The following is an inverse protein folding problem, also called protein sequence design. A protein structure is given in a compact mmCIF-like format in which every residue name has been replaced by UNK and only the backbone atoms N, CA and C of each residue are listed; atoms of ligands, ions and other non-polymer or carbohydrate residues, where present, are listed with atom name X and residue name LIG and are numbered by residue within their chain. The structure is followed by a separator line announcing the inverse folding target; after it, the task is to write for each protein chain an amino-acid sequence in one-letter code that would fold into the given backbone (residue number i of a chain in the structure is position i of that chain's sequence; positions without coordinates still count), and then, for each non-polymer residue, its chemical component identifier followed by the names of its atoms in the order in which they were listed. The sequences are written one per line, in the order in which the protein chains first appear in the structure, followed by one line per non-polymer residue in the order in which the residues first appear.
data_IF_016563861170
#
_entry.id   IF_016563861170
#
_cell.length_a   1.000
_cell.length_b   1.000
_cell.length_c   1.000
_cell.angle_alpha   90.00
_cell.angle_beta   90.00
_cell.angle_gamma   90.00
#
_symmetry.space_group_name_H-M   'P 1'
#
loop_
_entity.id
_entity.type
_entity.pdbx_description
1 polymer ?
#
# COMPACT_ATOMS: atom_id res chain seq x y z
N UNK A 1 -21.68 23.62 2.82
CA UNK A 1 -20.14 23.98 3.88
C UNK A 1 -19.27 23.68 2.95
N UNK A 2 -19.10 24.13 2.76
CA UNK A 2 -17.43 24.40 1.55
C UNK A 2 -16.12 24.42 2.57
N UNK A 3 -15.50 23.42 2.73
CA UNK A 3 -14.15 23.09 3.27
C UNK A 3 -13.25 23.94 2.83
N UNK A 4 -12.54 25.22 3.34
CA UNK A 4 -11.63 25.60 2.92
C UNK A 4 -10.41 25.07 3.21
N UNK A 5 -9.69 24.71 2.42
CA UNK A 5 -7.57 24.06 2.87
C UNK A 5 -7.30 25.01 2.20
N UNK A 6 -6.50 25.62 3.60
CA UNK A 6 -5.06 26.45 3.47
C UNK A 6 -4.00 26.28 3.43
N UNK A 7 -3.35 26.39 2.32
CA UNK A 7 -2.20 25.77 2.22
C UNK A 7 -1.07 26.60 2.60
N UNK A 8 -0.32 27.11 2.93
CA UNK A 8 0.79 27.89 3.71
C UNK A 8 1.85 27.86 2.35
N UNK A 9 1.76 28.92 1.60
CA UNK A 9 2.39 28.99 0.13
C UNK A 9 4.01 29.89 1.53
N UNK A 10 5.12 29.50 1.24
CA UNK A 10 6.16 29.99 1.69
C UNK A 10 7.05 31.14 0.56
N UNK A 11 7.09 32.88 0.89
CA UNK A 11 7.80 33.17 -0.55
C UNK A 11 9.29 32.91 -0.55
N UNK A 12 9.56 33.15 -1.58
CA UNK A 12 11.23 33.32 -1.78
C UNK A 12 10.73 34.54 -2.48
N UNK A 13 11.80 35.68 -1.63
CA UNK A 13 11.60 36.94 -1.65
C UNK A 13 10.35 37.84 -1.98
N UNK A 14 10.19 38.84 -0.92
CA UNK A 14 9.48 39.95 -0.55
C UNK A 14 7.87 40.17 -1.32
N UNK A 15 7.56 40.13 -0.01
CA UNK A 15 5.45 40.69 0.40
C UNK A 15 4.70 39.25 0.24
N UNK A 16 4.08 39.19 1.47
CA UNK A 16 3.20 38.39 2.06
C UNK A 16 1.77 38.70 1.28
N UNK A 17 1.06 38.22 0.22
CA UNK A 17 -0.50 38.68 0.55
C UNK A 17 -1.00 37.50 0.48
N UNK A 18 -1.72 37.83 1.33
CA UNK A 18 -3.25 36.95 1.54
C UNK A 18 -4.23 37.47 0.53
N UNK A 19 -4.22 36.25 -0.57
CA UNK A 19 -5.76 36.39 -1.04
C UNK A 19 -6.88 35.96 -0.82
N UNK A 20 -7.86 36.53 -0.31
CA UNK A 20 -8.31 36.14 0.07
C UNK A 20 -9.71 35.34 -1.47
N UNK A 21 -9.96 34.53 -1.69
CA UNK A 21 -10.62 34.05 -3.34
C UNK A 21 -11.95 34.57 -3.80
N UNK A 22 -11.71 35.63 -4.12
CA UNK A 22 -13.09 36.21 -4.73
C UNK A 22 -12.55 35.76 -6.52
N UNK A 23 -13.30 34.84 -7.03
CA UNK A 23 -13.21 34.32 -8.27
C UNK A 23 -13.30 35.53 -9.34
N UNK A 24 -12.13 35.87 -9.86
CA UNK A 24 -11.84 36.93 -11.05
C UNK A 24 -11.99 35.42 -12.08
N UNK A 25 -12.67 35.49 -12.90
CA UNK A 25 -12.75 34.44 -14.05
C UNK A 25 -12.22 35.60 -15.41
N UNK A 26 -10.89 34.91 -15.32
CA UNK A 26 -10.06 35.64 -16.08
C UNK A 26 -10.24 34.43 -17.15
N UNK A 27 -10.62 35.23 -18.28
CA UNK A 27 -9.87 34.97 -19.98
C UNK A 27 -9.25 34.64 -20.10
N UNK A 28 -8.23 33.46 -20.72
CA UNK A 28 -7.07 33.68 -21.36
C UNK A 28 -6.19 32.07 -20.52
N UNK A 29 -6.84 30.87 -21.20
CA UNK A 29 -5.24 29.84 -21.05
C UNK A 29 -5.81 28.76 -19.76
N UNK A 30 -5.77 27.55 -19.72
CA UNK A 30 -5.81 26.77 -18.90
C UNK A 30 -4.12 26.47 -18.47
N UNK A 31 -3.60 27.64 -17.65
CA UNK A 31 -2.41 27.46 -16.91
C UNK A 31 -2.31 26.21 -16.22
N UNK A 32 -2.48 24.96 -16.82
CA UNK A 32 -1.67 24.11 -15.55
C UNK A 32 -1.00 24.30 -14.44
N UNK A 33 -1.19 24.54 -13.54
CA UNK A 33 0.12 24.54 -12.61
C UNK A 33 0.77 23.10 -12.29
N UNK A 34 1.56 22.71 -13.00
CA UNK A 34 2.66 21.76 -13.14
C UNK A 34 3.48 21.87 -12.17
N UNK A 35 2.66 20.78 -10.80
CA UNK A 35 3.30 20.97 -9.54
C UNK A 35 5.22 20.57 -9.83
N UNK A 36 5.93 21.02 -9.71
CA UNK A 36 7.34 20.83 -9.96
C UNK A 36 7.98 19.94 -8.55
N UNK A 37 8.89 19.17 -8.67
CA UNK A 37 9.32 18.21 -7.65
C UNK A 37 10.59 19.58 -6.94
N UNK A 38 10.14 19.67 -5.50
CA UNK A 38 11.50 20.79 -5.28
C UNK A 38 13.03 19.80 -5.36
N UNK A 39 14.23 20.53 -5.88
CA UNK A 39 15.34 20.28 -6.01
C UNK A 39 16.12 19.25 -4.83
N UNK A 40 15.65 19.60 -3.28
CA UNK A 40 15.99 18.75 -2.47
C UNK A 40 15.80 17.56 -2.60
N UNK A 41 14.21 17.47 -2.93
CA UNK A 41 13.90 15.90 -2.99
C UNK A 41 14.86 15.07 -4.07
N UNK A 42 15.37 15.32 -4.89
CA UNK A 42 15.99 14.51 -6.34
C UNK A 42 17.33 14.66 -5.55
N UNK A 43 18.15 15.73 -4.57
CA UNK A 43 19.09 15.31 -4.17
C UNK A 43 19.03 14.23 -3.22
N UNK A 44 18.19 14.38 -2.06
CA UNK A 44 17.82 12.82 -1.69
C UNK A 44 17.33 12.09 -1.99
N UNK A 45 16.70 11.89 -3.10
CA UNK A 45 16.68 10.87 -3.87
C UNK A 45 18.11 10.02 -4.16
N UNK A 46 18.93 10.99 -4.90
CA UNK A 46 20.15 10.40 -5.73
C UNK A 46 21.18 10.10 -4.49
N UNK A 47 21.21 10.73 -3.07
CA UNK A 47 22.11 9.92 -2.39
C UNK A 47 21.71 8.89 -1.74
N UNK A 48 20.63 8.84 -1.23
CA UNK A 48 19.70 7.09 -0.79
C UNK A 48 19.95 6.22 -2.37
N UNK A 49 19.48 6.50 -3.33
CA UNK A 49 20.05 5.43 -4.35
C UNK A 49 21.56 5.04 -4.26
N UNK A 50 21.92 6.00 -4.56
CA UNK A 50 23.73 5.61 -3.89
C UNK A 50 24.25 4.70 -2.78
N UNK A 51 23.48 5.12 -1.78
CA UNK A 51 23.97 4.40 -0.49
C UNK A 51 23.21 3.20 -0.66
N UNK A 52 21.69 3.18 -0.82
CA UNK A 52 21.36 1.59 -1.14
C UNK A 52 21.91 0.90 -2.08
N UNK A 53 22.59 1.22 -3.27
CA UNK A 53 22.90 0.30 -4.20
C UNK A 53 24.92 0.03 -3.97
N UNK A 54 25.54 0.81 -2.97
CA UNK A 54 26.57 0.24 -2.33
C UNK A 54 25.95 -0.77 -1.57
N UNK A 55 25.01 -0.78 -0.25
CA UNK A 55 24.75 -1.88 0.86
C UNK A 55 24.43 -2.86 -0.31
N UNK A 56 23.97 -2.87 -1.08
CA UNK A 56 23.29 -3.97 -2.00
C UNK A 56 24.05 -4.94 -2.39
N UNK A 57 25.44 -4.28 -3.23
CA UNK A 57 26.33 -4.76 -4.02
C UNK A 57 27.41 -5.30 -2.53
N UNK A 58 28.12 -4.45 -2.07
CA UNK A 58 28.88 -5.00 -0.81
C UNK A 58 28.47 -6.15 -0.85
N UNK A 59 26.99 -6.54 -0.36
CA UNK A 59 26.56 -7.26 0.47
C UNK A 59 26.35 -8.48 -0.83
N UNK A 60 25.99 -8.04 -1.61
CA UNK A 60 26.11 -9.71 -3.24
C UNK A 60 27.44 -9.91 -3.17
N UNK A 61 28.51 -8.78 -3.24
CA UNK A 61 30.12 -9.09 -3.33
C UNK A 61 30.56 -10.61 -2.51
N UNK A 62 30.03 -10.49 -1.13
CA UNK A 62 30.21 -11.18 0.27
C UNK A 62 29.40 -12.18 0.25
N UNK A 63 28.08 -12.32 -0.53
CA UNK A 63 27.43 -13.80 -0.16
C UNK A 63 28.30 -14.86 -0.87
N UNK A 64 28.31 -15.97 -0.24
CA UNK A 64 29.02 -17.19 -0.80
C UNK A 64 28.21 -17.32 -2.02
N UNK A 65 27.02 -17.61 -2.48
CA UNK A 65 25.75 -17.76 -3.48
C UNK A 65 25.36 -16.74 -3.76
N UNK A 66 25.40 -16.44 -5.05
CA UNK A 66 25.27 -15.48 -5.46
C UNK A 66 24.19 -15.24 -6.33
N UNK A 67 23.19 -16.16 -6.54
CA UNK A 67 22.04 -16.79 -7.43
C UNK A 67 20.59 -16.98 -6.04
N UNK A 68 21.37 -17.56 -4.88
CA UNK A 68 20.66 -17.85 -3.49
C UNK A 68 20.30 -16.43 -2.80
N UNK A 69 21.22 -15.60 -2.66
CA UNK A 69 21.17 -14.61 -2.25
C UNK A 69 20.18 -13.38 -3.09
N UNK A 70 20.21 -13.49 -4.64
CA UNK A 70 19.23 -12.46 -5.18
C UNK A 70 17.83 -13.28 -4.51
N UNK A 71 18.01 -14.28 -4.99
CA UNK A 71 16.38 -14.63 -4.64
C UNK A 71 15.30 -14.71 -3.28
N UNK A 72 16.34 -14.37 -2.12
CA UNK A 72 15.71 -14.12 -0.69
C UNK A 72 15.12 -13.25 -0.87
N UNK A 73 13.94 -13.41 -0.02
CA UNK A 73 12.56 -12.19 -0.10
C UNK A 73 13.24 -10.82 0.14
N UNK A 74 14.10 -10.92 1.73
CA UNK A 74 14.90 -9.40 1.69
C UNK A 74 15.34 -8.38 1.24
N UNK A 75 16.64 -9.72 0.00
CA UNK A 75 17.12 -9.31 -1.07
C UNK A 75 16.93 -8.82 -2.19
N UNK A 76 15.28 -9.18 -2.71
CA UNK A 76 14.49 -8.57 -3.62
C UNK A 76 13.92 -7.26 -3.49
N UNK A 77 13.62 -7.18 -1.92
CA UNK A 77 13.25 -5.91 -1.82
C UNK A 77 14.33 -4.81 -1.83
N UNK A 78 15.38 -5.42 -1.53
CA UNK A 78 16.04 -4.26 -1.99
C UNK A 78 16.66 -3.64 -3.00
N UNK A 79 16.78 -4.54 -4.29
CA UNK A 79 17.03 -4.79 -5.95
C UNK A 79 15.58 -3.83 -6.36
N UNK A 80 14.45 -4.12 -5.80
CA UNK A 80 12.69 -2.94 -5.93
C UNK A 80 13.56 -1.91 -5.27
N UNK A 81 14.32 -1.65 -4.50
CA UNK A 81 14.09 -0.71 -3.81
C UNK A 81 14.83 0.61 -4.82
N UNK A 82 15.97 0.28 -5.40
CA UNK A 82 16.79 1.14 -6.44
C UNK A 82 16.28 0.54 -7.91
N UNK A 83 16.14 -0.30 -8.21
CA UNK A 83 15.05 -0.67 -9.63
C UNK A 83 14.73 0.67 -10.25
N UNK A 84 13.16 1.43 -9.81
CA UNK A 84 13.29 2.67 -10.53
C UNK A 84 14.03 3.40 -10.76
N UNK A 85 15.52 3.71 -10.10
CA UNK A 85 16.07 4.53 -10.64
C UNK A 85 16.86 4.28 -11.83
N UNK A 86 16.91 2.78 -12.02
CA UNK A 86 18.69 2.37 -13.20
C UNK A 86 17.24 2.15 -14.13
N UNK A 87 16.15 1.82 -14.12
CA UNK A 87 15.41 1.43 -14.90
C UNK A 87 15.33 3.03 -15.99
N UNK A 88 14.90 4.16 -15.57
CA UNK A 88 14.53 5.46 -15.61
C UNK A 88 15.97 5.80 -16.43
N UNK A 89 17.33 5.63 -15.49
CA UNK A 89 18.86 6.10 -16.29
C UNK A 89 18.78 5.42 -17.27
N UNK A 90 18.35 3.97 -17.15
CA UNK A 90 18.40 3.14 -18.66
C UNK A 90 17.62 3.51 -20.03
N UNK A 91 16.34 4.23 -19.56
CA UNK A 91 15.46 4.63 -20.72
C UNK A 91 16.68 5.53 -21.43
N UNK A 92 16.78 6.45 -20.59
CA UNK A 92 17.30 7.80 -21.06
C UNK A 92 18.26 7.18 -22.07
N UNK A 93 19.36 6.59 -21.62
CA UNK A 93 20.33 6.16 -22.25
C UNK A 93 20.29 5.16 -23.27
N UNK A 94 19.24 4.42 -23.78
CA UNK A 94 18.83 4.07 -25.07
C UNK A 94 17.89 5.74 -25.78
N UNK A 95 18.33 6.68 -25.79
CA UNK A 95 17.85 7.71 -26.11
C UNK A 95 16.45 7.39 -26.51
N UNK A 96 15.73 7.15 -25.29
CA UNK A 96 13.88 7.56 -25.72
C UNK A 96 14.07 8.90 -24.57
N UNK A 97 13.76 9.90 -25.47
CA UNK A 97 13.63 10.95 -24.60
C UNK A 97 12.18 11.24 -24.04
N UNK A 98 11.87 11.91 -23.49
CA UNK A 98 10.56 11.85 -22.91
C UNK A 98 9.11 12.13 -23.64
N UNK A 99 9.15 12.53 -24.54
CA UNK A 99 8.37 12.91 -26.00
C UNK A 99 7.89 11.66 -26.57
N UNK A 100 9.32 10.64 -26.89
CA UNK A 100 8.65 9.26 -27.18
C UNK A 100 8.29 8.17 -26.73
N UNK A 101 8.05 8.61 -25.17
CA UNK A 101 8.14 7.26 -23.94
C UNK A 101 6.63 8.23 -23.77
N UNK A 102 5.53 8.93 -23.90
CA UNK A 102 4.46 9.98 -24.20
C UNK A 102 3.80 9.35 -25.11
N UNK A 103 4.70 8.79 -26.35
CA UNK A 103 3.58 8.59 -27.62
C UNK A 103 3.46 7.05 -27.20
N UNK A 104 3.91 6.61 -27.05
CA UNK A 104 3.74 4.73 -26.69
C UNK A 104 3.20 4.79 -25.13
N UNK A 105 1.55 4.13 -24.98
CA UNK A 105 0.80 4.48 -24.20
C UNK A 105 1.62 3.22 -22.90
N UNK A 106 2.00 2.27 -23.51
CA UNK A 106 2.65 1.06 -22.64
C UNK A 106 4.03 2.11 -21.75
N UNK A 107 4.96 2.54 -22.49
CA UNK A 107 6.20 3.56 -21.72
C UNK A 107 5.65 4.39 -20.74
N UNK A 108 4.58 5.03 -20.98
CA UNK A 108 4.10 5.99 -20.36
C UNK A 108 3.46 5.28 -18.76
N UNK A 109 2.48 4.42 -18.75
CA UNK A 109 2.34 3.83 -18.17
C UNK A 109 3.36 2.34 -17.28
N UNK A 110 4.86 2.70 -17.90
CA UNK A 110 5.90 1.55 -17.29
C UNK A 110 6.25 2.40 -16.18
N UNK A 111 6.66 3.58 -16.69
CA UNK A 111 7.05 5.05 -16.27
C UNK A 111 6.49 5.57 -15.00
N UNK A 112 5.26 6.00 -14.69
CA UNK A 112 4.33 5.78 -13.40
C UNK A 112 4.04 4.51 -12.38
N UNK A 113 4.12 3.69 -12.91
CA UNK A 113 4.32 2.30 -12.28
C UNK A 113 5.76 1.89 -11.51
N UNK A 114 7.02 2.76 -12.22
CA UNK A 114 8.18 2.76 -11.95
C UNK A 114 8.43 3.75 -10.87
N UNK A 115 7.80 4.90 -10.96
CA UNK A 115 7.53 6.08 -10.09
C UNK A 115 6.60 5.41 -8.35
N UNK A 116 5.93 4.82 -8.61
CA UNK A 116 4.97 3.84 -7.04
C UNK A 116 6.10 3.30 -6.62
N UNK A 117 6.61 2.23 -7.69
CA UNK A 117 7.15 1.16 -6.91
C UNK A 117 8.30 1.73 -6.11
N UNK A 118 8.91 3.37 -5.93
CA UNK A 118 9.71 3.85 -5.54
C UNK A 118 9.31 3.74 -4.16
N UNK A 119 8.61 3.76 -3.35
CA UNK A 119 7.87 3.40 -2.33
C UNK A 119 8.17 1.94 -1.91
N UNK A 120 8.19 1.07 -2.25
CA UNK A 120 8.99 0.15 -2.00
C UNK A 120 10.19 0.10 -1.18
N UNK A 121 10.91 1.30 -1.29
CA UNK A 121 12.37 1.58 -0.32
C UNK A 121 11.72 1.34 1.17
N UNK A 122 10.52 1.80 1.64
CA UNK A 122 10.42 1.64 2.74
C UNK A 122 9.78 0.77 3.66
N UNK A 123 9.85 -0.41 2.64
CA UNK A 123 10.27 -1.96 3.23
C UNK A 123 11.11 -2.34 3.32
N UNK A 124 12.22 -1.28 2.84
CA UNK A 124 14.00 -2.43 3.87
C UNK A 124 13.80 -1.75 5.04
N UNK A 125 12.85 -0.81 5.70
CA UNK A 125 13.13 -0.62 6.97
C UNK A 125 12.47 -2.33 7.59
N UNK A 126 11.84 -3.33 7.26
CA UNK A 126 11.65 -4.13 7.72
C UNK A 126 12.82 -5.53 8.29
N UNK A 127 14.07 -4.79 7.47
CA UNK A 127 15.26 -5.70 8.01
C UNK A 127 16.06 -5.36 9.45
N UNK A 128 15.51 -4.34 9.77
CA UNK A 128 16.22 -3.01 11.17
C UNK A 128 14.77 -3.16 11.87
N UNK A 129 13.39 -3.71 11.63
CA UNK A 129 12.67 -3.70 12.49
C UNK A 129 12.35 -5.69 12.72
N UNK A 130 12.97 -5.82 13.90
CA UNK A 130 12.57 -7.16 14.41
C UNK A 130 10.99 -7.63 14.45
N UNK A 131 10.29 -7.07 14.64
CA UNK A 131 8.95 -6.99 14.95
C UNK A 131 7.80 -6.83 12.88
N UNK A 132 8.86 -6.33 12.55
CA UNK A 132 7.89 -6.24 11.16
C UNK A 132 8.35 -7.67 10.33
N UNK A 133 9.85 -8.15 10.58
CA UNK A 133 10.37 -9.37 10.44
C UNK A 133 9.72 -10.19 10.69
N UNK A 134 9.25 -10.50 12.27
CA UNK A 134 8.27 -11.60 12.93
C UNK A 134 7.18 -11.57 11.96
N UNK A 135 6.30 -10.33 12.07
CA UNK A 135 5.28 -10.22 11.47
C UNK A 135 5.36 -10.71 10.12
N UNK A 136 6.29 -10.67 9.39
CA UNK A 136 6.23 -11.20 8.00
C UNK A 136 6.32 -13.30 8.22
N UNK A 137 7.08 -13.17 8.69
CA UNK A 137 7.13 -14.44 9.41
C UNK A 137 5.76 -15.09 9.91
N UNK A 138 5.37 -14.62 10.94
CA UNK A 138 4.06 -15.46 11.26
C UNK A 138 2.91 -15.64 9.61
N UNK A 139 2.70 -14.49 9.50
CA UNK A 139 1.67 -14.16 7.64
C UNK A 139 1.81 -15.19 7.09
N UNK A 140 3.05 -15.66 6.62
CA UNK A 140 3.95 -16.94 6.25
C UNK A 140 3.86 -18.69 6.52
N UNK A 141 3.70 -18.47 8.03
CA UNK A 141 3.71 -19.39 8.82
C UNK A 141 1.86 -19.73 9.19
N UNK A 142 1.39 -19.03 9.22
CA UNK A 142 -0.20 -18.75 9.26
C UNK A 142 -1.18 -18.96 7.97
N UNK A 143 -0.28 -18.94 6.52
CA UNK A 143 -0.94 -18.96 5.02
C UNK A 143 -1.96 -19.62 5.16
N UNK A 144 -1.95 -21.00 5.28
CA UNK A 144 -3.46 -21.61 5.19
C UNK A 144 -4.65 -21.07 6.06
N UNK A 145 -4.42 -20.81 7.48
CA UNK A 145 -5.17 -20.03 8.28
C UNK A 145 -5.79 -18.65 7.71
N UNK A 146 -4.67 -17.78 7.28
CA UNK A 146 -5.15 -16.79 6.36
C UNK A 146 -5.74 -16.91 4.64
N UNK A 147 -5.69 -17.96 4.62
CA UNK A 147 -6.80 -18.41 2.97
C UNK A 147 -7.99 -18.55 3.33
N UNK A 148 -7.72 -19.24 4.48
CA UNK A 148 -9.48 -19.75 4.76
C UNK A 148 -10.12 -18.52 5.09
N UNK A 149 -9.32 -17.83 6.09
CA UNK A 149 -10.10 -16.54 6.61
C UNK A 149 -10.36 -15.52 5.30
N UNK A 150 -9.48 -15.32 4.46
CA UNK A 150 -9.47 -14.83 3.18
C UNK A 150 -10.85 -15.10 1.92
N UNK A 151 -10.88 -16.50 1.40
CA UNK A 151 -11.86 -17.53 1.56
C UNK A 151 -13.42 -17.04 1.80
N UNK A 152 -13.55 -17.16 3.07
CA UNK A 152 -14.62 -16.34 3.92
C UNK A 152 -15.28 -15.32 3.38
N UNK A 153 -14.29 -14.14 3.45
CA UNK A 153 -14.43 -13.35 3.18
C UNK A 153 -15.03 -12.23 1.93
N UNK A 154 -14.19 -13.02 0.90
CA UNK A 154 -14.98 -12.78 -0.41
C UNK A 154 -16.13 -13.86 -0.68
N UNK A 155 -16.16 -14.74 -0.21
CA UNK A 155 -17.77 -15.51 -0.16
C UNK A 155 -18.98 -14.53 0.54
N UNK A 156 -18.57 -13.78 1.60
CA UNK A 156 -19.57 -13.26 2.42
C UNK A 156 -19.72 -11.44 1.88
N UNK A 157 -18.46 -11.08 1.14
CA UNK A 157 -18.85 -10.01 -0.34
C UNK A 157 -19.26 -10.11 -0.99
N UNK A 158 -19.32 -11.27 -2.09
CA UNK A 158 -20.30 -11.65 -2.90
C UNK A 158 -21.33 -11.95 -2.30
N UNK A 159 -21.56 -12.35 -1.05
CA UNK A 159 -23.52 -12.77 -0.86
C UNK A 159 -23.37 -11.51 -0.53
N UNK A 160 -23.44 -10.81 0.14
CA UNK A 160 -24.12 -9.19 0.57
C UNK A 160 -24.48 -8.23 -0.55
N UNK A 161 -23.01 -8.35 -1.36
CA UNK A 161 -23.26 -7.36 -2.70
C UNK A 161 -24.50 -8.07 -3.61
N UNK A 162 -24.53 -9.36 -3.82
CA UNK A 162 -25.65 -9.97 -4.87
C UNK A 162 -26.55 -9.54 -4.11
N UNK A 163 -27.38 -9.68 -2.64
CA UNK A 163 -28.93 -9.46 -2.58
C UNK A 163 -28.78 -7.91 -2.17
N UNK A 164 -28.27 -7.48 -1.76
CA UNK A 164 -27.99 -5.81 -2.27
C UNK A 164 -28.28 -5.05 -3.35
N UNK A 165 -27.63 -5.84 -4.24
CA UNK A 165 -27.55 -5.26 -6.03
C UNK A 165 -29.15 -5.84 -6.58
N UNK A 166 -30.02 -6.76 -6.13
CA UNK A 166 -31.05 -7.34 -6.51
C UNK A 166 -32.37 -6.59 -5.81
N UNK A 167 -31.80 -5.83 -4.35
CA UNK A 167 -32.97 -5.35 -3.78
C UNK A 167 -33.23 -3.88 -3.94
N UNK A 168 -32.09 -3.15 -4.78
CA UNK A 168 -31.82 -1.85 -5.46
C UNK A 168 -31.28 -1.51 -6.37
N UNK A 169 -31.80 -2.50 -7.12
CA UNK A 169 -31.59 -2.22 -8.94
C UNK A 169 -32.84 -1.62 -9.42
N UNK A 170 -33.89 -1.68 -8.79
CA UNK A 170 -35.21 -1.49 -9.30
C UNK A 170 -35.49 -0.04 -8.87
N UNK A 171 -34.13 0.36 -7.89
CA UNK A 171 -35.00 1.86 -7.84
C UNK A 171 -34.70 3.41 -8.57
N UNK A 172 -35.15 4.23 -8.07
CA UNK A 172 -34.58 5.02 -9.15
C UNK A 172 -33.49 5.89 -8.55
N UNK A 173 -32.47 6.74 -9.37
CA UNK A 173 -31.47 6.93 -9.02
C UNK A 173 -30.41 6.32 -8.50
N UNK A 174 -30.90 4.71 -8.36
CA UNK A 174 -29.96 3.53 -7.68
C UNK A 174 -28.07 3.58 -8.08
N UNK A 175 -27.51 3.92 -7.20
CA UNK A 175 -25.88 4.07 -7.49
C UNK A 175 -25.26 2.19 -7.59
N UNK A 176 -26.18 1.63 -7.72
CA UNK A 176 -26.04 -0.07 -7.04
C UNK A 176 -26.00 -0.39 -8.99
N UNK A 177 -24.93 -0.27 -10.00
CA UNK A 177 -24.73 -0.07 -11.13
C UNK A 177 -24.42 -1.94 -11.35
N UNK A 178 -23.78 -2.57 -10.46
CA UNK A 178 -23.65 -4.03 -10.65
C UNK A 178 -22.91 -4.69 -9.56
N UNK A 179 -23.16 -5.90 -9.84
CA UNK A 179 -22.54 -6.58 -8.43
C UNK A 179 -21.11 -6.20 -8.14
N UNK A 180 -20.13 -6.38 -9.17
CA UNK A 180 -18.82 -6.09 -8.93
C UNK A 180 -18.72 -4.52 -8.11
N UNK A 181 -19.60 -3.52 -9.06
CA UNK A 181 -19.97 -2.35 -8.33
C UNK A 181 -20.16 -2.30 -6.91
N UNK A 182 -21.01 -3.27 -6.28
CA UNK A 182 -21.26 -3.55 -4.98
C UNK A 182 -20.54 -4.04 -4.06
N UNK A 183 -19.46 -4.73 -4.59
CA UNK A 183 -18.50 -4.69 -3.98
C UNK A 183 -17.60 -3.78 -2.88
N UNK A 184 -17.70 -2.48 -3.51
CA UNK A 184 -16.78 -1.64 -3.10
C UNK A 184 -17.67 -1.37 -1.95
N UNK A 185 -19.25 -1.61 -1.90
CA UNK A 185 -19.89 -0.69 -0.70
C UNK A 185 -19.76 -1.72 0.43
N UNK A 186 -19.89 -3.28 0.26
CA UNK A 186 -20.07 -4.24 0.94
C UNK A 186 -18.60 -3.89 1.67
N UNK A 187 -17.64 -4.32 1.40
CA UNK A 187 -16.30 -4.25 1.59
C UNK A 187 -16.21 -2.53 2.55
N UNK A 188 -16.64 -1.42 2.13
CA UNK A 188 -16.25 -0.20 3.01
C UNK A 188 -17.26 -0.65 4.27
N UNK A 189 -18.70 -0.89 3.88
CA UNK A 189 -19.52 -0.93 4.94
C UNK A 189 -19.27 -2.17 6.08
N UNK A 190 -18.29 -3.37 5.99
CA UNK A 190 -18.45 -4.51 7.06
C UNK A 190 -17.08 -4.29 7.69
N UNK A 191 -16.18 -2.87 6.71
CA UNK A 191 -14.64 -2.67 6.79
C UNK A 191 -15.04 -1.65 8.20
N UNK A 192 -16.45 -0.99 8.23
CA UNK A 192 -16.71 -0.27 9.31
C UNK A 192 -16.46 0.98 9.34
N UNK A 193 -15.86 1.48 7.47
CA UNK A 193 -15.21 3.00 7.01
C UNK A 193 -16.88 3.85 7.06
N UNK A 194 -17.65 2.75 5.95
CA UNK A 194 -18.90 3.70 5.54
C UNK A 194 -18.41 5.44 5.37
N UNK A 195 -18.13 5.55 4.16
CA UNK A 195 -18.05 6.63 3.22
C UNK A 195 -19.63 7.26 3.03
N UNK A 196 -20.49 6.52 2.85
CA UNK A 196 -21.73 7.04 2.40
C UNK A 196 -21.99 7.58 1.42
N UNK A 197 -21.18 7.16 0.21
CA UNK A 197 -21.00 7.33 -1.42
C UNK A 197 -22.06 6.19 -2.10
N UNK A 198 -22.06 5.37 -1.15
CA UNK A 198 -23.51 4.00 -1.82
C UNK A 198 -23.91 3.67 -0.38
N UNK A 199 -25.66 3.67 -0.34
CA UNK A 199 -26.31 3.81 1.07
C UNK A 199 -27.46 3.02 0.30
N UNK A 200 -28.14 1.75 0.51
CA UNK A 200 -29.32 0.76 0.25
C UNK A 200 -30.59 2.21 0.66
N UNK A 201 -31.41 2.40 -0.12
CA UNK A 201 -32.08 2.97 -0.09
C UNK A 201 -33.94 2.75 0.11
N UNK A 202 -33.97 1.22 -0.23
CA UNK A 202 -35.25 0.03 0.24
C UNK A 202 -35.47 -0.09 1.59
N UNK A 203 -36.19 -0.19 2.28
CA UNK A 203 -36.04 -0.87 3.43
C UNK A 203 -35.48 -2.29 3.72
N UNK A 204 -35.69 -3.26 2.73
CA UNK A 204 -35.45 -4.49 2.36
C UNK A 204 -33.62 -4.26 2.40
N UNK A 205 -33.60 -3.67 1.37
CA UNK A 205 -32.14 -3.47 1.51
C UNK A 205 -31.17 -2.84 2.73
N UNK A 206 -31.92 -1.87 3.38
CA UNK A 206 -31.44 -1.83 5.23
C UNK A 206 -31.63 -2.51 5.73
N UNK A 207 -32.49 -3.69 5.82
CA UNK A 207 -32.64 -4.55 6.51
C UNK A 207 -31.87 -6.03 6.32
N UNK A 208 -31.29 -6.03 4.86
CA UNK A 208 -29.97 -6.87 4.68
C UNK A 208 -28.80 -5.88 4.83
N UNK A 209 -28.76 -4.68 4.93
CA UNK A 209 -27.46 -4.14 4.85
C UNK A 209 -27.24 -4.00 6.68
N UNK A 210 -27.78 -4.16 7.33
CA UNK A 210 -28.01 -3.89 9.05
C UNK A 210 -27.08 -5.34 9.30
N UNK A 211 -27.62 -6.46 8.73
CA UNK A 211 -27.19 -8.21 8.85
C UNK A 211 -25.68 -8.15 7.95
N UNK A 212 -25.68 -7.66 7.14
CA UNK A 212 -24.39 -7.18 6.61
C UNK A 212 -23.47 -6.70 7.30
N UNK A 213 -23.21 -5.56 8.06
CA UNK A 213 -22.53 -4.78 9.25
C UNK A 213 -22.40 -6.10 9.90
N UNK A 214 -23.61 -6.63 10.89
CA UNK A 214 -23.10 -7.65 11.97
C UNK A 214 -22.54 -8.68 11.84
N UNK A 215 -22.78 -9.23 10.13
CA UNK A 215 -21.90 -10.39 9.90
C UNK A 215 -20.53 -9.73 9.37
N UNK A 216 -20.27 -8.62 8.78
CA UNK A 216 -18.89 -8.29 8.22
C UNK A 216 -17.79 -7.64 9.72
N UNK A 217 -18.43 -7.59 10.99
CA UNK A 217 -17.56 -7.05 12.63
C UNK A 217 -17.47 -8.42 12.74
N UNK A 218 -18.19 -9.56 12.49
CA UNK A 218 -17.66 -10.89 13.41
C UNK A 218 -16.87 -11.11 12.02
N UNK A 219 -16.97 -11.75 11.05
CA UNK A 219 -15.90 -11.99 9.72
C UNK A 219 -14.43 -11.32 10.01
N UNK A 220 -14.61 -9.94 10.36
CA UNK A 220 -13.59 -8.95 10.39
C UNK A 220 -12.67 -9.55 11.96
N UNK A 221 -13.10 -9.88 13.00
CA UNK A 221 -12.71 -9.92 14.38
C UNK A 221 -11.87 -11.22 14.23
N UNK A 222 -12.11 -12.33 13.11
CA UNK A 222 -11.40 -13.82 12.55
C UNK A 222 -10.10 -13.54 12.54
N UNK A 223 -9.38 -12.50 10.78
CA UNK A 223 -8.01 -12.63 10.64
C UNK A 223 -7.37 -12.11 11.98
N UNK A 224 -7.45 -11.26 12.64
CA UNK A 224 -7.08 -10.59 13.64
C UNK A 224 -6.82 -11.30 14.69
N UNK A 225 -7.70 -11.75 15.72
CA UNK A 225 -7.11 -12.35 16.42
C UNK A 225 -6.59 -13.89 16.06
N UNK A 226 -6.76 -14.38 14.92
CA UNK A 226 -5.60 -15.20 14.47
C UNK A 226 -4.10 -14.99 13.87
N UNK A 227 -4.30 -13.82 13.70
CA UNK A 227 -3.04 -12.88 13.52
C UNK A 227 -2.19 -12.38 14.41
N UNK A 228 -2.67 -11.99 15.69
CA UNK A 228 -2.22 -11.71 16.74
C UNK A 228 -2.16 -13.05 17.91
N UNK A 229 -2.76 -14.33 17.44
CA UNK A 229 -2.32 -15.61 18.19
C UNK A 229 -1.50 -16.09 17.95
N UNK A 230 -0.88 -15.75 16.34
CA UNK A 230 0.23 -16.61 15.64
C UNK A 230 1.62 -15.38 15.77
N UNK A 231 1.13 -13.90 16.04
CA UNK A 231 2.76 -13.26 16.14
C UNK A 231 2.90 -13.74 17.47
N UNK A 232 2.15 -13.34 18.73
CA UNK A 232 2.26 -14.33 20.02
C UNK A 232 2.95 -15.07 20.14
N UNK A 233 2.66 -16.32 19.34
CA UNK A 233 3.55 -17.76 19.03
C UNK A 233 4.54 -17.71 18.64
N UNK A 234 4.78 -16.82 17.23
CA UNK A 234 6.19 -16.59 16.98
C UNK A 234 7.21 -15.92 17.78
N UNK A 235 6.45 -15.03 18.49
CA UNK A 235 7.84 -14.10 19.24
C UNK A 235 8.05 -15.25 20.63
N UNK A 236 7.43 -15.63 21.22
CA UNK A 236 7.82 -16.47 22.35
C UNK A 236 8.16 -18.32 21.82
N UNK A 237 8.11 -18.75 20.74
CA UNK A 237 9.28 -19.47 20.23
C UNK A 237 10.53 -18.92 19.61
N UNK A 238 10.55 -17.69 19.72
CA UNK A 238 11.56 -17.07 19.23
C UNK A 238 12.75 -16.81 20.73
N UNK A 239 11.86 -16.43 21.48
CA UNK A 239 12.29 -16.32 23.13
C UNK A 239 12.59 -17.31 23.62
N UNK A 240 11.78 -18.43 23.46
CA UNK A 240 12.77 -19.85 24.07
C UNK A 240 13.83 -20.75 23.39
N UNK A 241 13.56 -19.80 22.18
CA UNK A 241 14.98 -20.87 21.07
C UNK A 241 16.42 -19.84 21.86
N UNK A 242 16.16 -18.36 21.60
CA UNK A 242 17.35 -17.62 22.34
C UNK A 242 17.60 -18.53 23.91
N UNK A 243 16.74 -18.50 24.87
CA UNK A 243 16.85 -19.13 26.30
C UNK A 243 17.72 -20.54 25.94
N UNK A 244 17.34 -21.32 24.99
CA UNK A 244 17.89 -22.66 24.93
C UNK A 244 19.18 -22.64 24.36
N UNK A 245 19.75 -21.91 23.58
CA UNK A 245 20.84 -21.51 22.79
C UNK A 245 21.87 -21.17 24.01
N UNK A 246 21.30 -20.15 24.79
CA UNK A 246 21.77 -19.71 26.14
C UNK A 246 22.35 -20.04 26.53
N UNK A 247 21.50 -21.42 27.48
CA UNK A 247 21.27 -22.30 28.37
C UNK A 247 22.92 -23.32 27.78
N UNK A 248 22.78 -23.81 26.57
CA UNK A 248 23.67 -25.08 25.87
C UNK A 248 25.10 -24.20 26.16
N UNK A 249 25.55 -22.91 25.69
CA UNK A 249 26.49 -22.14 25.50
C UNK A 249 26.96 -22.24 27.17
N UNK A 250 26.02 -22.19 28.08
CA UNK A 250 27.13 -21.67 29.56
C UNK A 250 26.60 -23.09 30.36
N UNK A 251 25.74 -23.70 30.16
CA UNK A 251 25.59 -24.97 30.98
C UNK A 251 26.38 -26.43 30.98
N UNK A 252 27.59 -26.41 29.26
CA UNK A 252 28.40 -27.35 29.24
C UNK A 252 29.84 -26.64 30.56
N UNK A 253 29.96 -25.69 31.22
CA UNK A 253 30.54 -25.19 31.97
C UNK A 253 30.53 -25.42 33.74
N UNK A 254 29.81 -26.62 33.58
CA UNK A 254 29.32 -26.71 35.56
C UNK A 254 29.32 -28.36 35.52
#
# INVERSE_FOLDING_TARGET
VYATATYPTYPNSGGGITVESRTVVREGGEQQVEMTEHPVFTWVENVCVIYFSMEYMLRFLVAPRKLAFARQFLNVIDLLSIAPFYFEMLLWLCGISGENVRKVRWAFLTVRLLRVLRVIRIAKLGRFSPGLANFALTIRKSKKQMQMVGVVMITVVIFFSTLIYFLERDEQDTKFTSIPATFWWCVVTMATVGYGDLVPITVAGKLVGSGAIVCGVMVLALPITIMVNNFMQVVKLREEKIVKKYAQQHGDHV
#
